data_IF_474905594334
#
_entry.id   IF_474905594334
#
_cell.length_a   1.000
_cell.length_b   1.000
_cell.length_c   1.000
_cell.angle_alpha   90.00
_cell.angle_beta   90.00
_cell.angle_gamma   90.00
#
_symmetry.space_group_name_H-M   'P 1'
#
loop_
_entity.id
_entity.type
_entity.pdbx_description
1 polymer ?
#
# COMPACT_ATOMS: atom_id res chain seq x y z
N UNK A 1 -25.31 -7.79 2.06
CA UNK A 1 -23.88 -8.70 2.11
C UNK A 1 -23.20 -7.97 3.77
N UNK A 2 -22.36 -8.83 4.20
CA UNK A 2 -21.67 -8.66 5.51
C UNK A 2 -20.21 -8.42 4.88
N UNK A 3 -19.68 -9.21 3.73
CA UNK A 3 -18.60 -8.98 2.96
C UNK A 3 -17.93 -8.79 1.96
N UNK A 4 -16.59 -8.34 1.68
CA UNK A 4 -16.65 -8.60 0.18
C UNK A 4 -15.36 -9.25 0.25
N UNK A 5 -14.59 -10.01 -1.46
CA UNK A 5 -13.49 -10.43 -1.45
C UNK A 5 -12.77 -9.91 -2.42
N UNK A 6 -11.52 -9.22 -1.98
CA UNK A 6 -10.49 -9.06 -2.77
C UNK A 6 -9.68 -10.26 -3.29
N UNK A 7 -9.83 -10.07 -4.72
CA UNK A 7 -8.96 -11.34 -5.80
C UNK A 7 -7.66 -11.16 -6.97
N UNK A 8 -7.26 -11.88 -6.84
CA UNK A 8 -6.16 -11.74 -8.06
C UNK A 8 -6.66 -13.04 -9.11
N UNK A 9 -7.39 -12.88 -9.87
CA UNK A 9 -7.80 -14.02 -10.92
C UNK A 9 -8.79 -14.96 -10.09
N UNK A 10 -8.43 -16.36 -9.66
CA UNK A 10 -9.07 -17.23 -9.34
C UNK A 10 -8.78 -17.22 -7.53
N UNK A 11 -7.56 -16.71 -7.30
CA UNK A 11 -6.98 -16.83 -5.70
C UNK A 11 -8.37 -15.45 -5.18
N UNK A 12 -8.30 -16.00 -4.10
CA UNK A 12 -8.94 -14.97 -2.93
C UNK A 12 -8.14 -14.38 -2.03
N UNK A 13 -7.89 -12.88 -1.74
CA UNK A 13 -6.77 -12.78 -1.07
C UNK A 13 -7.21 -12.34 -0.05
N UNK A 14 -8.82 -11.83 0.84
CA UNK A 14 -9.16 -10.72 1.48
C UNK A 14 -10.50 -10.88 1.46
N UNK A 15 -11.32 -10.95 2.43
CA UNK A 15 -12.45 -10.91 2.65
C UNK A 15 -12.97 -10.21 4.12
N UNK A 16 -12.80 -9.18 3.62
CA UNK A 16 -13.18 -8.34 5.04
C UNK A 16 -14.45 -7.90 5.01
N UNK A 17 -15.34 -6.97 6.24
CA UNK A 17 -16.71 -6.50 5.75
C UNK A 17 -16.30 -5.53 5.14
N UNK A 18 -17.84 -5.35 4.24
CA UNK A 18 -18.41 -4.11 3.53
C UNK A 18 -17.17 -3.45 3.64
N UNK A 19 -17.61 -2.36 5.06
CA UNK A 19 -17.34 -0.99 4.94
C UNK A 19 -15.57 -1.06 5.30
N UNK A 20 -14.68 -1.87 5.66
CA UNK A 20 -13.85 -2.05 5.39
C UNK A 20 -13.08 -2.30 3.94
N UNK A 21 -13.78 -2.90 3.15
CA UNK A 21 -13.19 -2.96 1.89
C UNK A 21 -13.90 -1.92 1.09
N UNK A 22 -14.94 -1.08 1.47
CA UNK A 22 -15.07 0.63 0.47
C UNK A 22 -14.06 1.31 1.29
N UNK A 23 -13.72 1.37 2.16
CA UNK A 23 -12.68 2.01 2.69
C UNK A 23 -11.28 2.10 2.29
N UNK A 24 -11.11 0.41 1.90
CA UNK A 24 -9.79 0.69 1.27
C UNK A 24 -9.65 0.86 0.03
N UNK A 25 -10.73 0.56 -0.83
CA UNK A 25 -10.75 1.31 -2.06
C UNK A 25 -10.55 2.58 -2.27
N UNK A 26 -11.20 3.18 -1.59
CA UNK A 26 -11.01 4.85 -1.20
C UNK A 26 -10.16 5.11 -1.27
N UNK A 27 -9.33 4.90 -0.43
CA UNK A 27 -8.04 5.12 0.15
C UNK A 27 -7.02 4.69 -0.99
N UNK A 28 -7.22 3.75 -1.55
CA UNK A 28 -6.13 3.38 -2.93
C UNK A 28 -6.32 4.67 -3.97
N UNK A 29 -7.72 4.95 -4.18
CA UNK A 29 -7.78 5.99 -5.31
C UNK A 29 -7.03 7.33 -4.58
N UNK A 30 -7.55 7.48 -3.11
CA UNK A 30 -6.63 8.63 -2.74
C UNK A 30 -5.46 8.93 -2.64
N UNK A 31 -4.68 7.87 -2.00
CA UNK A 31 -2.99 7.96 -2.27
C UNK A 31 -2.46 7.64 -3.76
N UNK A 32 -3.42 7.52 -4.69
CA UNK A 32 -2.95 7.05 -6.62
C UNK A 32 -1.84 8.18 -6.86
N UNK A 33 -2.49 9.26 -6.91
CA UNK A 33 -1.65 10.33 -7.34
C UNK A 33 -0.27 10.51 -7.17
N UNK A 34 -0.07 10.17 -5.58
CA UNK A 34 1.05 9.90 -5.00
C UNK A 34 2.02 8.71 -5.50
N UNK A 35 1.43 7.71 -5.82
CA UNK A 35 2.17 6.71 -6.47
C UNK A 35 2.45 6.98 -7.97
N UNK A 36 1.85 7.97 -8.57
CA UNK A 36 1.35 8.45 -9.96
C UNK A 36 1.91 6.92 -11.06
N UNK A 37 1.27 5.81 -10.47
CA UNK A 37 0.96 4.55 -11.59
C UNK A 37 -0.22 4.08 -11.44
N UNK A 38 -1.12 4.06 -12.32
CA UNK A 38 -2.04 2.97 -12.05
C UNK A 38 -2.38 2.15 -10.73
N UNK A 39 -3.53 1.67 -10.21
CA UNK A 39 -3.56 1.08 -8.97
C UNK A 39 -3.80 -0.74 -9.46
N UNK A 40 -4.28 -0.57 -10.40
CA UNK A 40 -4.31 -1.88 -10.60
C UNK A 40 -5.44 -2.73 -9.54
N UNK A 41 -6.31 -2.34 -8.78
CA UNK A 41 -7.13 -2.19 -8.07
C UNK A 41 -8.64 -2.04 -9.46
N UNK A 42 -9.37 -3.26 -9.54
CA UNK A 42 -10.69 -2.74 -10.34
C UNK A 42 -11.81 -2.24 -9.08
N UNK A 43 -12.69 -1.68 -10.22
CA UNK A 43 -14.19 -1.29 -9.44
C UNK A 43 -14.78 -2.65 -8.52
N UNK A 44 -15.56 -1.96 -7.49
CA UNK A 44 -16.62 -2.93 -6.81
C UNK A 44 -17.53 -3.66 -8.16
N UNK A 45 -17.59 -4.63 -8.14
CA UNK A 45 -18.77 -5.66 -9.10
C UNK A 45 -19.09 -7.08 -8.11
N UNK A 46 -20.69 -6.69 -7.85
CA UNK A 46 -21.14 -7.30 -6.96
C UNK A 46 -20.22 -7.39 -5.21
N UNK A 47 -19.52 -8.49 -5.19
CA UNK A 47 -19.34 -8.18 -3.83
C UNK A 47 -17.88 -8.89 -3.84
N UNK A 48 -17.22 -8.62 -4.83
CA UNK A 48 -15.80 -8.31 -5.67
C UNK A 48 -14.81 -7.15 -6.09
N UNK A 49 -13.89 -7.35 -5.55
CA UNK A 49 -12.71 -6.12 -6.05
C UNK A 49 -11.85 -7.06 -6.76
N UNK A 50 -11.12 -7.26 -8.06
CA UNK A 50 -10.30 -8.15 -8.79
C UNK A 50 -9.11 -7.00 -9.16
N UNK A 51 -7.96 -7.57 -8.49
CA UNK A 51 -6.58 -7.11 -8.91
C UNK A 51 -5.91 -7.51 -10.08
N UNK A 52 -5.68 -6.60 -11.07
CA UNK A 52 -4.78 -6.66 -11.50
C UNK A 52 -2.91 -7.07 -11.17
N UNK A 53 -2.38 -8.34 -10.57
CA UNK A 53 -1.45 -8.55 -10.09
C UNK A 53 -0.30 -7.48 -10.42
N UNK A 54 0.18 -7.46 -11.66
CA UNK A 54 1.53 -6.59 -12.52
C UNK A 54 1.27 -5.57 -11.71
N UNK A 55 0.01 -4.81 -12.43
CA UNK A 55 -0.35 -3.57 -12.04
C UNK A 55 -0.59 -3.23 -10.67
N UNK A 56 -0.91 -3.79 -9.62
CA UNK A 56 -0.78 -3.89 -8.21
C UNK A 56 0.44 -3.85 -7.61
N UNK A 57 1.16 -4.34 -7.72
CA UNK A 57 2.19 -4.88 -7.06
C UNK A 57 3.39 -3.37 -7.62
N UNK A 58 3.06 -3.02 -9.18
CA UNK A 58 3.79 -1.56 -8.93
C UNK A 58 2.96 -0.58 -8.54
N UNK A 59 2.03 -0.29 -8.36
CA UNK A 59 1.44 0.55 -7.54
C UNK A 59 1.73 0.97 -5.88
N UNK A 60 1.94 -0.74 -5.41
CA UNK A 60 1.99 -0.96 -4.03
C UNK A 60 3.64 -0.46 -3.81
N UNK A 61 4.57 -0.56 -5.20
CA UNK A 61 5.84 -0.77 -4.78
C UNK A 61 6.32 0.69 -5.10
N UNK A 62 5.31 1.82 -5.95
CA UNK A 62 5.55 2.89 -5.86
C UNK A 62 5.50 3.78 -4.24
N UNK A 63 4.32 3.28 -3.50
CA UNK A 63 4.16 3.47 -2.54
C UNK A 63 5.60 3.77 -1.40
N UNK A 64 5.73 2.37 -1.51
CA UNK A 64 6.65 1.75 -0.65
C UNK A 64 8.03 2.70 -0.53
N UNK A 65 8.51 3.30 -2.42
CA UNK A 65 9.34 3.94 -2.50
C UNK A 65 9.00 5.08 -2.00
N UNK A 66 7.91 5.86 -2.49
CA UNK A 66 7.79 7.16 -1.45
C UNK A 66 7.51 7.01 0.04
N UNK A 67 7.31 6.10 0.57
CA UNK A 67 7.63 5.90 1.68
C UNK A 67 8.68 5.88 2.25
N UNK A 68 9.84 5.35 1.50
CA UNK A 68 11.70 4.93 2.09
C UNK A 68 11.92 6.48 1.48
N UNK A 69 11.42 7.17 0.56
CA UNK A 69 12.26 8.65 -0.18
C UNK A 69 11.48 10.03 0.73
N UNK A 70 10.57 9.89 1.21
CA UNK A 70 9.70 10.85 1.99
C UNK A 70 10.65 10.93 3.46
N UNK A 71 10.58 12.60 3.73
CA UNK A 71 11.25 13.26 4.85
C UNK A 71 9.82 13.92 5.30
N UNK A 72 8.56 13.91 4.97
CA UNK A 72 7.47 14.41 5.54
C UNK A 72 6.64 13.54 6.22
N UNK A 73 6.83 13.51 7.41
CA UNK A 73 6.02 12.52 8.33
C UNK A 73 4.58 12.44 8.03
N UNK A 74 4.10 12.70 7.84
CA UNK A 74 2.71 12.86 7.84
C UNK A 74 2.00 12.31 6.56
N UNK A 75 2.85 12.57 5.18
CA UNK A 75 2.81 11.78 4.07
C UNK A 75 2.89 10.30 4.58
N UNK A 76 4.07 10.13 5.10
CA UNK A 76 4.36 8.83 5.14
C UNK A 76 3.57 7.90 5.95
N UNK A 77 2.62 8.93 7.35
CA UNK A 77 1.54 8.27 7.75
C UNK A 77 0.20 8.32 7.14
N UNK A 78 0.22 8.74 6.43
CA UNK A 78 -1.26 8.63 5.52
C UNK A 78 -0.62 7.83 4.05
N UNK A 79 0.17 7.16 3.56
CA UNK A 79 0.70 6.18 2.87
C UNK A 79 0.61 5.13 3.17
N UNK A 80 1.15 4.74 5.02
CA UNK A 80 1.72 3.80 5.46
C UNK A 80 0.55 2.49 5.21
N UNK A 81 -0.71 3.10 5.70
CA UNK A 81 -1.69 1.91 6.20
C UNK A 81 -2.15 1.31 4.46
N UNK A 82 -1.87 2.15 3.36
CA UNK A 82 -2.74 1.24 2.29
C UNK A 82 -1.39 0.39 1.59
N UNK A 83 -0.22 0.90 1.96
CA UNK A 83 0.98 0.00 1.62
C UNK A 83 1.48 -1.07 2.27
N UNK A 84 0.92 -0.99 3.52
CA UNK A 84 1.10 -2.21 4.44
C UNK A 84 -0.16 -3.25 3.58
N UNK A 85 -1.14 -2.75 4.11
CA UNK A 85 -2.12 -3.83 3.02
C UNK A 85 -1.89 -4.87 1.96
N UNK A 86 -1.58 -3.23 1.02
CA UNK A 86 -1.18 -3.68 -0.11
C UNK A 86 -0.18 -4.54 -0.16
N UNK A 87 0.96 -4.64 0.39
CA UNK A 87 1.84 -5.09 0.80
C UNK A 87 1.72 -6.77 1.16
N UNK A 88 1.00 -7.08 2.04
CA UNK A 88 -0.68 -8.34 2.29
C UNK A 88 -0.69 -8.86 1.19
N UNK A 89 -1.45 -8.11 0.52
CA UNK A 89 -2.09 -8.35 -0.92
C UNK A 89 -1.57 -9.12 -1.89
N UNK A 90 -0.07 -8.47 -2.57
CA UNK A 90 0.95 -8.86 -3.19
C UNK A 90 1.36 -10.43 -2.50
N UNK A 91 2.07 -10.64 -1.38
CA UNK A 91 2.31 -11.59 -0.74
C UNK A 91 1.47 -13.02 -0.73
N UNK A 92 0.07 -12.51 -0.28
CA UNK A 92 -0.82 -13.56 -0.43
C UNK A 92 -1.15 -14.03 -2.10
N UNK A 93 -1.04 -13.04 -2.91
CA UNK A 93 -1.41 -13.79 -4.14
C UNK A 93 0.53 -14.61 -4.89
N UNK A 94 1.34 -14.85 -3.92
CA UNK A 94 2.87 -15.34 -4.47
C UNK A 94 3.71 -14.88 -4.96
N UNK A 95 3.16 -13.21 -4.96
CA UNK A 95 4.11 -12.02 -5.76
C UNK A 95 5.06 -11.47 -4.22
N UNK A 96 6.09 -10.53 -4.89
CA UNK A 96 6.01 -9.93 -3.80
C UNK A 96 6.68 -8.46 -4.64
N UNK A 97 7.03 -7.21 -3.03
CA UNK A 97 7.48 -5.91 -3.58
C UNK A 97 8.89 -5.67 -3.81
N UNK A 98 9.62 -5.43 -5.19
CA UNK A 98 10.88 -5.39 -4.36
C UNK A 98 11.53 -4.03 -4.24
N UNK A 99 10.74 -3.46 -3.79
CA UNK A 99 10.94 -2.14 -3.41
C UNK A 99 11.43 -2.43 -1.69
N UNK A 100 10.77 -3.32 -1.27
CA UNK A 100 11.01 -3.57 0.35
C UNK A 100 12.51 -3.73 0.65
N UNK A 101 13.40 -3.94 -0.52
CA UNK A 101 14.49 -4.46 -0.55
C UNK A 101 15.60 -3.99 -0.95
N UNK A 102 16.63 -3.66 -0.77
CA UNK A 102 17.98 -3.00 -1.42
C UNK A 102 17.95 -1.67 -0.82
N UNK A 103 18.63 -0.59 -1.17
CA UNK A 103 18.71 0.71 -0.84
C UNK A 103 17.98 1.44 -1.24
N UNK A 104 17.25 2.77 -0.05
CA UNK A 104 16.38 3.24 -0.27
C UNK A 104 16.70 3.95 -1.59
N UNK A 105 16.13 5.36 -2.45
CA UNK A 105 16.49 5.70 -3.62
C UNK A 105 16.71 7.12 -2.96
N UNK A 106 17.30 7.84 -4.17
CA UNK A 106 17.42 9.77 -3.34
C UNK A 106 16.16 10.27 -2.63
N UNK A 107 16.48 10.70 -1.80
CA UNK A 107 15.19 11.93 -0.76
C UNK A 107 14.04 12.51 -2.02
N UNK A 108 13.37 12.07 -1.42
CA UNK A 108 12.37 12.72 -2.56
C UNK A 108 11.84 14.11 -1.85
N UNK A 109 12.45 15.40 -3.08
CA UNK A 109 12.49 17.34 -2.54
C UNK A 109 11.17 17.38 -3.00
N UNK A 110 9.87 16.95 -3.24
CA UNK A 110 8.71 17.44 -4.05
C UNK A 110 7.64 17.87 -2.40
N UNK A 111 7.98 17.09 -1.40
CA UNK A 111 7.61 17.14 0.08
C UNK A 111 8.14 17.43 0.96
N UNK A 112 9.66 17.94 1.05
CA UNK A 112 10.20 18.10 2.13
C UNK A 112 9.62 19.24 3.56
N UNK A 113 10.14 18.35 4.64
CA UNK A 113 9.61 19.33 5.77
C UNK A 113 10.91 19.79 6.14
N UNK A 114 10.82 20.56 6.70
CA UNK A 114 12.54 21.61 7.56
C UNK A 114 12.10 21.83 9.04
N UNK A 115 12.73 21.36 9.54
CA UNK A 115 13.06 21.20 11.41
C UNK A 115 13.88 22.15 11.83
N UNK A 116 13.85 22.43 13.01
CA UNK A 116 14.93 23.66 13.59
C UNK A 116 15.87 22.98 13.39
N UNK A 117 16.38 21.53 13.65
CA UNK A 117 17.79 20.99 13.06
C UNK A 117 17.78 20.23 11.50
N UNK A 118 16.99 21.03 10.94
CA UNK A 118 17.33 20.47 9.43
C UNK A 118 16.24 19.97 9.01
N UNK A 119 16.33 18.97 7.99
CA UNK A 119 15.87 18.29 7.30
C UNK A 119 15.39 16.71 8.14
N UNK A 120 14.38 16.32 8.20
CA UNK A 120 13.90 14.98 9.13
C UNK A 120 14.05 13.78 8.43
N UNK A 121 14.40 12.29 8.90
CA UNK A 121 14.57 11.58 8.38
C UNK A 121 13.88 11.17 7.29
N UNK A 122 14.59 10.11 6.41
CA UNK A 122 13.37 9.52 5.37
C UNK A 122 12.94 7.96 6.01
N UNK A 123 11.62 7.44 5.37
CA UNK A 123 11.07 6.38 6.03
C UNK A 123 11.75 5.11 6.20
N UNK A 124 11.45 4.73 7.43
CA UNK A 124 12.21 3.10 7.63
C UNK A 124 11.44 1.98 7.11
N UNK A 125 11.89 1.40 6.44
CA UNK A 125 11.32 0.34 5.53
C UNK A 125 11.03 -1.12 6.68
N UNK A 126 12.10 -1.17 7.90
CA UNK A 126 11.81 -2.14 8.79
C UNK A 126 10.23 -1.57 9.62
N UNK A 127 10.14 -0.79 9.82
CA UNK A 127 8.77 -0.25 10.38
C UNK A 127 7.65 -0.68 9.38
N UNK A 128 7.40 -0.29 8.18
CA UNK A 128 6.70 -0.66 6.88
C UNK A 128 6.18 -2.08 6.92
N UNK A 129 7.88 -3.19 7.35
CA UNK A 129 7.29 -4.25 6.71
C UNK A 129 6.64 -4.52 8.43
N UNK A 130 6.90 -4.52 9.68
CA UNK A 130 6.21 -4.73 10.55
C UNK A 130 5.05 -4.22 10.52
N UNK A 131 4.46 -3.12 10.44
CA UNK A 131 3.11 -2.80 9.45
C UNK A 131 2.17 -3.48 9.09
N UNK A 132 2.88 -3.98 7.73
CA UNK A 132 2.35 -5.22 6.98
C UNK A 132 2.27 -6.48 8.05
N UNK A 133 3.51 -6.77 8.31
CA UNK A 133 3.39 -8.16 9.21
C UNK A 133 1.69 -7.98 10.23
N UNK A 134 1.55 -6.83 10.73
CA UNK A 134 0.59 -6.89 11.71
C UNK A 134 -0.65 -6.42 11.34
N UNK A 135 -0.83 -5.78 9.91
CA UNK A 135 -2.22 -6.26 9.18
C UNK A 135 -2.51 -7.38 8.93
N UNK A 136 -1.08 -8.53 7.94
CA UNK A 136 -1.67 -9.51 7.85
C UNK A 136 -2.19 -10.84 8.84
N UNK A 137 -1.73 -10.44 10.23
CA UNK A 137 -2.11 -10.82 11.44
C UNK A 137 -3.83 -10.25 11.40
N UNK A 138 -4.43 -9.23 10.91
CA UNK A 138 -5.94 -8.73 11.07
C UNK A 138 -6.54 -8.93 10.28
N UNK A 139 -6.08 -9.53 8.86
CA UNK A 139 -6.69 -9.48 7.78
C UNK A 139 -7.36 -11.16 7.61
N UNK A 140 -8.63 -10.91 7.56
CA UNK A 140 -9.26 -12.48 7.63
C UNK A 140 -8.85 -13.08 6.07
N UNK A 141 -8.74 -14.51 5.45
CA UNK A 141 -9.04 -14.55 4.25
C UNK A 141 -10.10 -14.89 3.78
#
# INVERSE_FOLDING_TARGET
VVSQYFQAGAVELWNPATAVARLFARQVEAVAPIAGVPTGLGPEIGDEYDIDLPEFTAFVGALVGRYRTATHPVLRALVEPVAAVGIVLVERAGGSVPELTGPAGAMDERNVVVFADGVGPMGDVELLRRAADEMGRAMPW
#
